data_IF_690192886060
#
_entry.id   IF_690192886060
#
_cell.length_a   1.000
_cell.length_b   1.000
_cell.length_c   1.000
_cell.angle_alpha   90.00
_cell.angle_beta   90.00
_cell.angle_gamma   90.00
#
_symmetry.space_group_name_H-M   'P 1'
#
loop_
_entity.id
_entity.type
_entity.pdbx_description
1 polymer ?
#
# COMPACT_ATOMS: atom_id res chain seq x y z
N UNK A 1 -9.18 37.93 48.59
CA UNK A 1 -7.62 37.70 48.10
C UNK A 1 -7.03 35.85 48.38
N UNK A 2 -7.60 35.82 46.52
CA UNK A 2 -6.36 35.38 45.96
C UNK A 2 -6.44 33.84 45.79
N UNK A 3 -7.34 32.93 45.20
CA UNK A 3 -6.93 33.21 43.67
C UNK A 3 -6.04 32.81 43.00
N UNK A 4 -5.59 31.19 42.94
CA UNK A 4 -4.64 30.40 41.57
C UNK A 4 -4.86 29.09 42.09
N UNK A 5 -5.84 28.55 41.62
CA UNK A 5 -5.43 27.63 39.87
C UNK A 5 -4.13 27.46 39.71
N UNK A 6 -3.55 26.46 40.30
CA UNK A 6 -2.31 25.73 39.34
C UNK A 6 -3.16 25.12 38.45
N UNK A 7 -3.14 25.56 37.45
CA UNK A 7 -3.13 25.16 36.26
C UNK A 7 -2.27 24.10 35.89
N UNK A 8 -2.39 22.98 35.87
CA UNK A 8 -1.27 21.85 35.25
C UNK A 8 -1.30 22.07 33.45
N UNK A 9 -0.39 23.16 33.80
CA UNK A 9 0.73 23.44 32.13
C UNK A 9 1.19 22.02 31.31
N UNK A 10 -0.01 21.51 31.15
CA UNK A 10 0.55 20.29 30.10
C UNK A 10 1.33 20.76 28.58
N UNK A 11 2.30 21.05 28.80
CA UNK A 11 3.16 21.27 27.34
C UNK A 11 3.30 20.39 26.29
N UNK A 12 2.05 20.86 25.48
CA UNK A 12 1.65 19.69 24.30
C UNK A 12 2.66 20.74 23.54
N UNK A 13 3.73 20.13 23.65
CA UNK A 13 4.84 20.15 22.16
C UNK A 13 3.70 19.55 21.26
N UNK A 14 3.49 20.27 20.13
CA UNK A 14 3.08 19.36 18.98
C UNK A 14 3.80 18.68 18.44
N UNK A 15 3.76 17.55 18.52
CA UNK A 15 5.14 16.52 18.04
C UNK A 15 4.71 16.73 16.44
N UNK A 16 5.84 17.19 15.92
CA UNK A 16 6.15 17.90 14.42
C UNK A 16 5.93 16.52 14.03
N UNK A 17 6.41 15.30 14.32
CA UNK A 17 6.82 14.06 13.93
C UNK A 17 5.38 13.57 13.91
N UNK A 18 5.20 13.23 15.36
CA UNK A 18 4.31 12.15 15.56
C UNK A 18 3.11 12.16 15.86
N UNK A 19 2.19 12.27 14.65
CA UNK A 19 0.54 12.39 15.00
C UNK A 19 -0.53 11.45 15.63
N UNK A 20 0.32 10.48 17.12
CA UNK A 20 -0.68 9.54 17.44
C UNK A 20 -1.22 8.58 16.57
N UNK A 21 -2.42 8.24 17.05
CA UNK A 21 -3.75 7.20 16.33
C UNK A 21 -4.32 8.04 15.47
N UNK A 22 -4.26 9.01 15.38
CA UNK A 22 -4.90 9.85 13.89
C UNK A 22 -3.72 10.04 12.85
N UNK A 23 -2.73 10.28 13.24
CA UNK A 23 -1.49 10.52 12.64
C UNK A 23 -1.70 9.17 11.36
N UNK A 24 -1.61 8.24 12.00
CA UNK A 24 -1.78 6.64 11.64
C UNK A 24 -2.70 6.36 10.72
N UNK A 25 -4.07 6.70 10.89
CA UNK A 25 -5.02 6.73 10.41
C UNK A 25 -4.53 7.38 9.09
N UNK A 26 -4.82 8.96 9.23
CA UNK A 26 -4.31 9.44 7.89
C UNK A 26 -3.34 9.12 6.89
N UNK A 27 -2.26 8.52 7.85
CA UNK A 27 -0.66 8.00 6.89
C UNK A 27 -1.77 6.60 5.86
N UNK A 28 -2.46 5.89 6.96
CA UNK A 28 -2.48 4.69 6.38
C UNK A 28 -4.09 5.22 4.73
N UNK A 29 -5.00 6.29 4.76
CA UNK A 29 -5.69 6.89 4.03
C UNK A 29 -4.98 7.21 3.28
N UNK A 30 -4.39 8.04 3.26
CA UNK A 30 -3.16 8.52 1.72
C UNK A 30 -2.65 6.98 1.34
N UNK A 31 -2.01 6.10 2.02
CA UNK A 31 -1.28 5.12 1.89
C UNK A 31 -2.09 4.10 0.72
N UNK A 32 -3.07 4.32 1.35
CA UNK A 32 -4.16 3.38 0.59
C UNK A 32 -4.70 4.16 -0.48
N UNK A 33 -5.00 5.08 -0.90
CA UNK A 33 -5.48 5.75 -2.08
C UNK A 33 -4.30 5.72 -2.74
N UNK A 34 -3.39 6.19 -2.33
CA UNK A 34 -2.04 6.08 -3.55
C UNK A 34 -2.12 4.56 -4.36
N UNK A 35 -2.13 3.70 -2.79
CA UNK A 35 -1.90 1.77 -3.71
C UNK A 35 -3.27 1.78 -4.30
N UNK A 36 -4.47 1.97 -4.09
CA UNK A 36 -5.70 1.85 -5.30
C UNK A 36 -4.95 2.32 -6.56
N UNK A 37 -4.87 3.59 -6.67
CA UNK A 37 -4.65 4.13 -8.24
C UNK A 37 -3.14 3.16 -8.50
N UNK A 38 -2.39 2.88 -8.39
CA UNK A 38 -1.16 2.22 -8.58
C UNK A 38 -1.47 0.74 -8.80
N UNK A 39 -2.56 0.09 -8.22
CA UNK A 39 -3.05 -1.11 -8.14
C UNK A 39 -4.06 -1.20 -9.47
N UNK A 40 -4.37 -0.13 -10.01
CA UNK A 40 -5.92 0.24 -10.94
C UNK A 40 -4.51 0.26 -11.97
N UNK A 41 -3.56 1.09 -12.15
CA UNK A 41 -2.98 1.09 -13.17
C UNK A 41 -2.09 0.21 -13.37
N UNK A 42 -1.48 -0.63 -12.50
CA UNK A 42 -0.66 -2.33 -12.73
C UNK A 42 -1.77 -3.34 -13.14
N UNK A 43 -3.19 -2.62 -12.71
CA UNK A 43 -4.21 -4.16 -13.22
C UNK A 43 -4.82 -3.42 -14.97
N UNK A 44 -4.09 -2.53 -15.61
CA UNK A 44 -4.45 -2.38 -17.04
C UNK A 44 -3.34 -2.70 -17.38
N UNK A 45 -1.74 -2.88 -17.47
CA UNK A 45 -1.09 -3.86 -17.99
C UNK A 45 -1.32 -5.51 -17.84
N UNK A 46 -1.57 -5.83 -17.31
CA UNK A 46 -2.17 -7.06 -17.28
C UNK A 46 -3.06 -7.42 -18.32
N UNK A 47 -3.98 -6.84 -19.32
CA UNK A 47 -4.56 -6.60 -20.11
C UNK A 47 -3.76 -6.74 -21.79
N UNK A 48 -2.48 -6.69 -21.71
CA UNK A 48 -1.61 -6.51 -22.36
C UNK A 48 -0.36 -6.68 -22.26
N UNK A 49 -0.35 -7.88 -21.48
CA UNK A 49 0.97 -7.99 -20.63
C UNK A 49 2.09 -8.33 -21.50
N UNK A 50 2.12 -8.67 -22.59
CA UNK A 50 3.13 -8.96 -23.74
C UNK A 50 4.07 -7.21 -23.89
N UNK A 51 3.05 -6.44 -24.43
CA UNK A 51 3.33 -5.07 -24.62
C UNK A 51 4.01 -4.39 -23.56
N UNK A 52 3.30 -4.44 -22.70
CA UNK A 52 3.62 -3.30 -21.11
C UNK A 52 3.91 -4.35 -20.18
N UNK A 53 4.77 -5.28 -20.59
CA UNK A 53 5.84 -6.42 -19.52
C UNK A 53 6.19 -5.51 -18.67
N UNK A 54 7.32 -4.32 -19.67
CA UNK A 54 7.94 -3.31 -18.48
C UNK A 54 7.26 -2.45 -17.88
N UNK A 55 6.16 -1.92 -18.23
CA UNK A 55 5.50 -1.16 -17.41
C UNK A 55 5.28 -2.38 -15.82
N UNK A 56 4.97 -3.26 -16.19
CA UNK A 56 4.05 -4.39 -15.11
C UNK A 56 5.23 -4.34 -14.27
N UNK A 57 6.87 -4.95 -14.21
CA UNK A 57 7.31 -5.18 -13.67
C UNK A 57 8.18 -3.70 -13.24
N UNK A 58 8.13 -2.40 -13.88
CA UNK A 58 8.67 -1.32 -12.65
C UNK A 58 7.75 -1.36 -12.49
N UNK A 59 6.51 -0.70 -12.39
CA UNK A 59 4.99 -0.31 -11.54
C UNK A 59 4.98 -1.76 -9.59
N UNK A 60 5.50 -2.97 -10.19
CA UNK A 60 5.17 -4.11 -9.44
C UNK A 60 6.40 -3.83 -8.55
N UNK A 61 7.37 -3.04 -8.57
CA UNK A 61 8.78 -3.28 -8.33
C UNK A 61 8.22 -1.43 -7.39
N UNK A 62 7.58 -0.54 -7.73
CA UNK A 62 7.44 0.60 -7.39
C UNK A 62 6.61 0.41 -6.26
N UNK A 63 5.89 -0.41 -6.47
CA UNK A 63 4.38 -1.05 -5.34
C UNK A 63 4.86 -0.97 -4.08
N UNK A 64 6.16 -1.84 -3.95
CA UNK A 64 6.99 -2.41 -2.62
C UNK A 64 6.99 -1.46 -1.84
N UNK A 65 7.23 0.20 -2.24
CA UNK A 65 7.37 0.88 -0.97
C UNK A 65 6.45 1.13 -0.36
N UNK A 66 4.94 1.80 -1.29
CA UNK A 66 3.65 2.19 -0.40
C UNK A 66 3.11 0.81 -0.29
N UNK A 67 3.03 -0.58 -0.32
CA UNK A 67 2.45 -1.60 0.12
C UNK A 67 3.61 -1.81 1.50
N UNK A 68 4.81 -1.63 1.88
CA UNK A 68 5.30 -1.49 2.80
C UNK A 68 5.45 -0.83 3.88
N UNK A 69 4.87 0.24 3.43
CA UNK A 69 4.38 1.51 4.63
C UNK A 69 2.68 0.86 4.77
N UNK A 70 1.96 0.89 4.08
CA UNK A 70 0.72 0.24 4.33
C UNK A 70 0.58 -0.91 5.53
N UNK A 71 1.47 -1.71 5.03
CA UNK A 71 1.86 -2.94 5.99
C UNK A 71 2.52 -2.68 7.20
N UNK A 72 3.14 -1.62 7.49
CA UNK A 72 4.09 -1.38 8.87
C UNK A 72 3.12 -0.33 9.77
N UNK A 73 2.23 0.19 8.81
CA UNK A 73 1.13 1.59 9.15
C UNK A 73 0.07 0.58 9.69
N UNK A 74 -0.52 -0.30 9.30
CA UNK A 74 -1.40 -1.21 9.81
C UNK A 74 -1.28 -2.18 10.87
N UNK A 75 -0.05 -2.51 10.73
CA UNK A 75 0.64 -3.47 11.28
C UNK A 75 1.09 -2.86 12.68
N UNK A 76 1.25 -1.63 12.60
CA UNK A 76 2.10 -0.57 14.20
C UNK A 76 0.38 -0.85 14.92
N UNK A 77 -0.89 -0.27 14.18
CA UNK A 77 -2.07 0.06 14.92
C UNK A 77 -2.74 -1.43 15.33
N UNK A 78 -2.42 -2.40 15.05
CA UNK A 78 -2.34 -4.05 15.07
C UNK A 78 -1.47 -4.19 16.60
N UNK A 79 -0.56 -3.97 16.38
CA UNK A 79 0.55 -4.86 17.60
C UNK A 79 0.54 -3.50 19.00
N UNK A 80 -0.21 -2.47 18.58
CA UNK A 80 -0.27 -1.11 19.43
C UNK A 80 -1.88 -1.27 20.53
N UNK A 81 -2.61 -2.01 19.62
CA UNK A 81 -3.77 -2.10 19.65
C UNK A 81 -4.06 -4.06 21.11
N UNK A 82 -3.32 -4.52 20.60
CA UNK A 82 -2.96 -5.96 21.79
C UNK A 82 -2.49 -6.19 22.51
N UNK A 83 -1.45 -5.09 22.59
CA UNK A 83 -0.18 -4.59 23.63
C UNK A 83 -0.94 -3.53 24.34
N UNK A 84 -2.00 -3.15 24.55
CA UNK A 84 -3.03 -2.83 25.52
C UNK A 84 -2.97 -1.07 25.31
N UNK A 85 -2.45 -0.45 24.57
CA UNK A 85 -2.14 1.15 24.47
C UNK A 85 -3.82 1.60 24.62
N UNK A 86 -4.20 2.52 25.60
CA UNK A 86 -5.28 2.53 25.89
C UNK A 86 -5.90 4.15 24.73
N UNK A 87 -5.42 4.67 23.61
CA UNK A 87 -5.19 5.52 23.01
C UNK A 87 -6.05 4.96 21.76
N UNK A 88 -5.02 3.41 21.43
CA UNK A 88 -5.52 2.95 20.23
C UNK A 88 -7.03 1.65 20.91
N UNK A 89 -7.37 1.98 21.58
CA UNK A 89 -8.10 0.66 22.36
C UNK A 89 -9.35 1.63 22.44
N UNK A 90 -9.56 2.52 22.96
CA UNK A 90 -10.63 3.83 22.94
C UNK A 90 -11.01 3.63 21.66
N UNK A 91 -10.37 4.23 20.43
CA UNK A 91 -10.79 3.50 18.88
C UNK A 91 -11.30 2.59 18.47
N UNK A 92 -11.71 1.34 19.31
CA UNK A 92 -12.46 0.36 19.15
C UNK A 92 -11.78 -0.91 18.62
N UNK A 93 -12.33 -1.84 18.77
CA UNK A 93 -11.62 -3.38 17.70
C UNK A 93 -11.81 -3.30 16.21
N UNK A 94 -10.66 -3.72 15.19
CA UNK A 94 -10.97 -2.87 14.26
C UNK A 94 -11.84 -4.67 13.80
N UNK A 95 -12.99 -3.81 12.49
CA UNK A 95 -14.15 -4.94 12.18
C UNK A 95 -14.02 -6.23 12.06
N UNK A 96 -14.54 -7.27 12.58
CA UNK A 96 -13.85 -8.74 12.52
C UNK A 96 -14.07 -9.01 11.14
N UNK A 97 -14.97 -8.95 10.79
CA UNK A 97 -14.88 -9.96 9.27
C UNK A 97 -14.19 -9.44 8.30
N UNK A 98 -13.56 -8.44 8.23
CA UNK A 98 -12.20 -7.61 7.90
C UNK A 98 -11.09 -8.33 8.15
N UNK A 99 -10.67 -8.53 9.60
CA UNK A 99 -9.65 -9.19 10.22
C UNK A 99 -10.07 -10.34 10.04
N UNK A 100 -10.63 -11.32 9.41
CA UNK A 100 -10.65 -12.65 9.02
C UNK A 100 -9.62 -12.56 7.65
N UNK A 101 -9.96 -11.78 6.58
CA UNK A 101 -9.42 -11.34 5.52
C UNK A 101 -8.27 -11.15 5.34
N UNK A 102 -7.53 -9.93 6.21
CA UNK A 102 -6.70 -9.39 6.05
C UNK A 102 -5.53 -10.49 6.22
N UNK A 103 -5.36 -11.13 7.02
CA UNK A 103 -4.21 -12.52 6.67
C UNK A 103 -4.14 -13.09 5.45
N UNK A 104 -5.53 -13.18 4.74
CA UNK A 104 -5.33 -13.89 3.38
C UNK A 104 -4.49 -12.61 2.48
N UNK A 105 -4.98 -11.62 2.47
CA UNK A 105 -5.05 -10.29 1.83
C UNK A 105 -3.19 -10.15 2.20
N UNK A 106 -2.24 -10.32 2.87
CA UNK A 106 -1.65 -9.96 3.53
C UNK A 106 -0.66 -11.57 3.01
N UNK A 107 -1.29 -12.47 3.33
CA UNK A 107 0.38 -13.66 2.52
C UNK A 107 -0.21 -14.10 1.28
N UNK A 108 -1.48 -13.90 0.41
CA UNK A 108 -1.48 -13.39 -0.57
C UNK A 108 -1.08 -12.35 -1.59
N UNK A 109 -0.56 -10.82 -1.08
CA UNK A 109 0.25 -10.54 -1.75
C UNK A 109 1.49 -10.24 -1.18
N UNK A 110 2.52 -10.84 -0.35
CA UNK A 110 3.41 -11.73 -0.53
C UNK A 110 3.54 -12.47 -1.48
N UNK A 111 3.00 -13.45 -1.65
CA UNK A 111 3.36 -14.71 -2.48
C UNK A 111 3.56 -14.17 -3.65
N UNK A 112 2.30 -13.05 -4.30
CA UNK A 112 2.64 -12.35 -5.60
C UNK A 112 3.89 -11.52 -5.77
N UNK A 113 4.09 -10.91 -4.93
CA UNK A 113 5.62 -10.07 -5.12
C UNK A 113 6.71 -10.85 -4.74
N UNK A 114 6.53 -11.64 -4.11
CA UNK A 114 7.90 -12.33 -3.91
C UNK A 114 8.25 -13.60 -5.53
N UNK A 115 7.07 -13.84 -6.23
CA UNK A 115 6.83 -15.05 -7.22
C UNK A 115 7.24 -14.20 -8.24
N UNK A 116 6.82 -12.74 -8.06
CA UNK A 116 7.28 -11.78 -9.16
C UNK A 116 8.28 -11.13 -9.28
N UNK A 117 9.35 -11.38 -8.05
CA UNK A 117 10.40 -10.68 -7.86
C UNK A 117 11.55 -12.18 -8.38
N UNK A 118 10.92 -13.29 -7.62
CA UNK A 118 11.99 -14.41 -8.21
C UNK A 118 11.49 -14.83 -9.69
N UNK A 119 10.27 -14.73 -10.72
CA UNK A 119 10.34 -14.69 -12.01
C UNK A 119 11.26 -13.70 -12.43
N UNK A 120 11.38 -12.35 -11.70
CA UNK A 120 12.34 -11.32 -12.57
C UNK A 120 13.62 -11.69 -13.33
N UNK A 121 14.50 -12.24 -11.53
CA UNK A 121 15.71 -12.65 -11.48
C UNK A 121 15.98 -14.09 -12.20
N UNK A 122 14.83 -14.80 -12.32
CA UNK A 122 15.26 -16.21 -12.89
C UNK A 122 15.02 -16.39 -14.65
N UNK A 123 14.38 -15.24 -15.01
CA UNK A 123 14.06 -15.07 -16.72
C UNK A 123 13.36 -15.96 -16.98
N UNK A 124 13.37 -16.23 -18.68
CA UNK A 124 12.38 -17.06 -19.37
C UNK A 124 12.57 -18.39 -19.39
N UNK A 125 13.39 -19.03 -19.55
CA UNK A 125 13.90 -20.04 -19.43
C UNK A 125 13.32 -21.17 -18.79
N UNK A 126 13.43 -21.20 -17.62
CA UNK A 126 12.37 -21.90 -16.81
C UNK A 126 11.64 -21.45 -15.71
N UNK A 127 10.60 -20.47 -16.20
CA UNK A 127 9.61 -19.97 -15.68
C UNK A 127 8.26 -20.29 -15.50
N UNK A 128 8.01 -21.31 -15.89
CA UNK A 128 6.85 -21.78 -16.03
C UNK A 128 6.12 -22.29 -14.96
N UNK A 129 6.95 -23.40 -14.13
CA UNK A 129 6.26 -23.16 -12.43
C UNK A 129 5.69 -22.31 -11.65
N UNK A 130 6.79 -20.89 -11.52
CA UNK A 130 6.86 -19.99 -10.89
C UNK A 130 5.74 -18.92 -11.66
N UNK A 131 5.56 -19.29 -12.75
CA UNK A 131 4.49 -17.96 -13.73
C UNK A 131 3.12 -18.75 -12.99
N UNK A 132 3.09 -20.03 -13.08
CA UNK A 132 1.81 -20.37 -12.65
C UNK A 132 1.53 -19.98 -10.95
N UNK A 133 2.34 -20.21 -10.49
CA UNK A 133 2.31 -19.45 -8.55
C UNK A 133 1.79 -18.02 -8.73
N UNK A 134 2.81 -17.85 -9.48
CA UNK A 134 2.62 -15.76 -9.75
C UNK A 134 0.87 -15.50 -10.43
N UNK A 135 0.50 -16.32 -11.26
CA UNK A 135 -0.57 -16.26 -11.66
C UNK A 135 -2.11 -16.84 -10.47
N UNK A 136 -1.90 -17.92 -10.31
CA UNK A 136 -2.62 -18.73 -8.96
C UNK A 136 -2.87 -17.86 -8.04
N UNK A 137 -1.60 -17.02 -7.57
CA UNK A 137 -1.32 -16.09 -6.17
C UNK A 137 -2.48 -15.08 -6.69
N UNK A 138 -2.04 -14.39 -7.80
CA UNK A 138 -2.35 -13.24 -8.49
C UNK A 138 -4.29 -13.52 -8.28
N UNK A 139 -4.77 -14.18 -8.99
CA UNK A 139 -5.98 -15.22 -8.92
C UNK A 139 -6.64 -14.34 -7.37
N UNK A 140 -6.19 -15.29 -6.97
CA UNK A 140 -6.28 -15.58 -5.25
C UNK A 140 -6.39 -14.08 -4.72
N UNK A 141 -5.40 -13.31 -4.51
CA UNK A 141 -4.80 -12.06 -4.38
C UNK A 141 -6.12 -10.80 -4.93
N UNK A 142 -6.81 -10.93 -5.91
CA UNK A 142 -7.18 -9.88 -6.70
C UNK A 142 -8.94 -10.46 -5.91
N UNK A 143 -8.90 -11.30 -5.80
CA UNK A 143 -10.84 -11.98 -5.18
C UNK A 143 -10.54 -11.32 -4.13
N UNK A 144 -9.55 -11.67 -3.26
CA UNK A 144 -9.85 -11.41 -1.01
C UNK A 144 -9.57 -9.68 -1.46
N UNK A 145 -8.83 -9.06 -2.05
CA UNK A 145 -8.34 -7.59 -1.95
C UNK A 145 -9.51 -7.17 -2.47
N UNK A 146 -9.98 -7.21 -3.48
CA UNK A 146 -11.10 -6.92 -4.29
C UNK A 146 -12.68 -7.13 -3.07
N UNK A 147 -12.87 -7.75 -2.47
CA UNK A 147 -13.74 -8.19 -1.24
C UNK A 147 -13.57 -7.70 -0.54
N UNK A 148 -12.00 -7.37 0.11
CA UNK A 148 -11.47 -6.50 1.13
C UNK A 148 -11.38 -4.87 0.95
N UNK A 149 -11.32 -4.59 -0.05
CA UNK A 149 -11.90 -3.26 -0.98
C UNK A 149 -13.12 -2.70 -0.78
N UNK A 150 -13.80 -3.81 -1.55
CA UNK A 150 -15.37 -3.59 -1.52
C UNK A 150 -15.98 -3.35 0.15
N UNK A 151 -15.63 -4.34 0.46
CA UNK A 151 -15.77 -4.23 2.07
C UNK A 151 -15.51 -3.14 2.90
N UNK A 152 -14.60 -2.16 2.80
CA UNK A 152 -14.24 -0.65 2.99
C UNK A 152 -15.16 0.06 2.55
N UNK A 153 -15.62 0.50 0.75
CA UNK A 153 -16.49 1.02 0.79
C UNK A 153 -17.52 2.03 1.59
N UNK A 154 -18.46 1.14 1.81
CA UNK A 154 -19.64 1.87 2.75
C UNK A 154 -19.22 2.35 3.94
N UNK A 155 -18.06 2.03 4.89
CA UNK A 155 -17.39 2.83 5.98
C UNK A 155 -17.11 4.08 5.49
N UNK A 156 -15.90 3.99 4.52
CA UNK A 156 -15.89 5.31 3.20
C UNK A 156 -16.87 6.20 3.23
N UNK A 157 -18.13 6.12 2.77
CA UNK A 157 -19.19 6.78 2.12
C UNK A 157 -19.87 7.57 2.83
N UNK A 158 -20.12 6.55 4.48
CA UNK A 158 -20.36 7.24 5.83
C UNK A 158 -19.71 7.98 6.39
N UNK A 159 -18.37 7.92 6.19
CA UNK A 159 -17.36 9.30 6.65
C UNK A 159 -17.35 10.35 6.04
N UNK A 160 -17.30 9.96 4.80
CA UNK A 160 -17.14 11.16 3.54
C UNK A 160 -18.94 11.89 3.64
N UNK A 161 -19.87 11.27 3.94
CA UNK A 161 -21.24 12.30 4.11
C UNK A 161 -21.49 12.85 5.38
N UNK A 162 -20.55 12.16 6.75
CA UNK A 162 -20.68 12.86 8.08
C UNK A 162 -19.62 14.15 7.83
N UNK A 163 -18.10 13.86 6.85
CA UNK A 163 -17.21 15.14 7.41
C UNK A 163 -18.25 16.25 6.50
N UNK A 164 -19.30 16.20 5.42
CA UNK A 164 -19.62 17.26 4.71
C UNK A 164 -20.94 17.83 5.38
N UNK A 165 -21.65 16.75 6.09
CA UNK A 165 -22.58 17.35 6.65
C UNK A 165 -22.24 18.44 8.00
N UNK A 166 -20.49 18.19 8.35
CA UNK A 166 -20.28 19.35 9.47
C UNK A 166 -19.44 20.34 9.17
N UNK A 167 -19.59 20.14 7.77
CA UNK A 167 -18.82 21.37 7.14
C UNK A 167 -17.18 21.81 7.42
N UNK A 168 -16.64 20.55 8.01
CA UNK A 168 -15.56 20.21 8.86
C UNK A 168 -14.22 21.16 7.64
N UNK A 169 -13.83 22.33 7.89
CA UNK A 169 -12.62 22.87 7.29
C UNK A 169 -11.44 22.17 7.57
N UNK A 170 -10.69 21.68 6.91
CA UNK A 170 -9.61 20.54 7.68
C UNK A 170 -8.53 21.69 7.91
N UNK A 171 -8.10 22.19 9.53
CA UNK A 171 -7.33 22.66 10.05
C UNK A 171 -5.75 21.69 10.00
N UNK A 172 -4.82 22.38 9.86
CA UNK A 172 -3.51 21.66 9.79
C UNK A 172 -3.17 20.52 10.54
N UNK A 173 -3.41 19.12 10.62
CA UNK A 173 -3.28 18.70 11.19
C UNK A 173 -1.66 18.21 12.18
N UNK A 174 -1.06 18.19 13.28
CA UNK A 174 -0.05 18.23 13.67
C UNK A 174 0.14 16.23 13.23
N UNK A 175 1.80 16.87 12.91
CA UNK A 175 2.09 15.57 12.58
C UNK A 175 2.06 15.13 10.73
N UNK A 176 1.53 16.39 10.47
CA UNK A 176 1.69 16.45 8.59
C UNK A 176 2.94 16.60 7.86
N UNK A 177 4.22 16.50 8.61
CA UNK A 177 5.59 16.73 8.11
C UNK A 177 5.83 15.22 8.36
N UNK A 178 5.49 14.82 9.38
CA UNK A 178 6.26 13.28 9.24
C UNK A 178 5.78 12.50 8.44
N UNK A 179 4.41 12.52 7.97
CA UNK A 179 3.83 12.04 7.28
C UNK A 179 4.02 11.66 5.59
N UNK A 180 4.12 13.15 5.11
CA UNK A 180 4.15 13.56 3.94
C UNK A 180 6.11 12.82 3.85
N UNK A 181 6.84 13.04 4.84
CA UNK A 181 8.23 12.27 4.50
C UNK A 181 7.79 10.74 4.71
N UNK A 182 6.93 10.31 5.52
CA UNK A 182 7.20 8.69 4.91
C UNK A 182 6.51 8.56 4.07
N UNK A 183 5.15 8.40 3.38
CA UNK A 183 4.82 8.85 1.61
C UNK A 183 5.64 9.17 1.09
N UNK A 184 6.39 9.87 1.00
CA UNK A 184 7.66 10.69 -0.11
C UNK A 184 8.49 9.20 0.36
N UNK A 185 9.36 9.01 1.32
CA UNK A 185 10.09 7.99 2.00
C UNK A 185 9.60 6.52 0.71
N UNK A 186 8.55 6.15 1.40
CA UNK A 186 7.98 5.10 0.29
C UNK A 186 7.69 5.06 -1.37
N UNK A 187 7.62 6.08 -1.47
CA UNK A 187 7.11 6.16 -2.88
C UNK A 187 8.55 6.13 -3.41
N UNK A 188 9.93 7.03 -2.97
CA UNK A 188 11.45 7.43 -3.28
C UNK A 188 11.83 5.56 -3.33
N UNK A 189 11.71 5.24 -2.23
CA UNK A 189 12.28 3.78 -1.93
C UNK A 189 11.68 2.68 -3.20
N UNK A 190 10.41 2.71 -3.34
CA UNK A 190 9.67 1.62 -4.36
C UNK A 190 10.74 2.37 -5.73
N UNK A 191 10.43 3.60 -6.10
CA UNK A 191 11.22 4.09 -7.53
C UNK A 191 12.41 3.09 -7.26
N UNK A 192 13.52 3.83 -6.21
CA UNK A 192 14.86 3.43 -6.48
C UNK A 192 14.94 1.90 -6.64
N UNK A 193 14.10 0.83 -6.18
CA UNK A 193 14.43 -0.49 -6.32
C UNK A 193 13.76 -0.74 -7.86
N UNK A 194 12.91 0.05 -8.17
CA UNK A 194 12.36 -0.02 -9.56
C UNK A 194 13.90 0.18 -10.66
N UNK A 195 14.41 1.39 -10.77
CA UNK A 195 15.09 1.76 -11.09
C UNK A 195 16.97 1.41 -11.16
N UNK A 196 16.75 0.43 -9.95
CA UNK A 196 18.18 -0.36 -9.85
C UNK A 196 17.94 -1.11 -10.49
N UNK A 197 16.58 -1.99 -11.14
CA UNK A 197 16.37 -3.25 -11.26
C UNK A 197 16.02 -3.27 -12.67
N UNK A 198 16.16 -2.18 -12.99
CA UNK A 198 15.24 -2.22 -14.89
C UNK A 198 16.37 -3.01 -15.41
N UNK A 199 18.03 -3.23 -15.48
CA UNK A 199 18.76 -4.03 -16.42
C UNK A 199 18.11 -5.46 -16.55
N UNK A 200 17.45 -5.88 -15.36
CA UNK A 200 17.06 -7.23 -15.34
C UNK A 200 15.52 -7.07 -16.06
N UNK A 201 15.30 -6.46 -16.65
CA UNK A 201 13.91 -5.98 -17.46
C UNK A 201 14.36 -6.71 -18.88
N UNK A 202 15.42 -6.49 -19.27
CA UNK A 202 15.42 -6.76 -20.79
C UNK A 202 15.09 -8.12 -20.71
N UNK A 203 15.83 -8.97 -20.33
CA UNK A 203 15.25 -10.46 -20.61
C UNK A 203 14.43 -11.24 -20.96
N UNK A 204 12.85 -10.25 -20.34
CA UNK A 204 11.60 -10.19 -20.86
C UNK A 204 11.13 -9.35 -21.86
N UNK A 205 11.84 -8.19 -22.20
CA UNK A 205 11.12 -7.21 -22.97
C UNK A 205 12.29 -7.20 -24.75
N UNK A 206 13.62 -8.28 -24.71
CA UNK A 206 13.72 -8.53 -25.74
C UNK A 206 13.32 -9.76 -27.15
N UNK A 207 12.06 -10.30 -26.63
CA UNK A 207 11.84 -11.30 -26.65
C UNK A 207 10.61 -10.39 -28.00
N UNK A 208 10.60 -9.45 -27.49
CA UNK A 208 8.99 -8.58 -28.64
C UNK A 208 10.00 -8.08 -30.19
N UNK A 209 11.53 -7.58 -29.94
CA UNK A 209 12.30 -6.92 -30.60
C UNK A 209 12.36 -8.20 -32.01
N UNK A 210 12.80 -9.25 -31.79
CA UNK A 210 13.50 -10.02 -32.21
C UNK A 210 12.33 -10.99 -33.39
N UNK A 211 10.75 -10.94 -32.88
CA UNK A 211 9.25 -11.26 -33.61
C UNK A 211 9.38 -10.34 -35.13
N UNK A 212 9.93 -9.01 -34.71
CA UNK A 212 9.40 -8.08 -36.15
C UNK A 212 10.48 -8.48 -36.97
N UNK A 213 11.54 -8.60 -37.12
CA UNK A 213 12.66 -8.88 -38.20
C UNK A 213 12.48 -10.18 -38.86
N UNK A 214 11.30 -11.05 -38.94
CA UNK A 214 11.72 -12.22 -39.75
C UNK A 214 10.29 -12.43 -40.79
N UNK A 215 9.52 -11.20 -40.43
CA UNK A 215 8.69 -10.92 -41.73
C UNK A 215 8.98 -10.38 -42.79
N UNK A 216 10.37 -10.29 -43.28
CA UNK A 216 10.06 -10.01 -44.63
C UNK A 216 11.37 -10.61 -45.56
N UNK A 217 10.65 -11.86 -46.24
CA UNK A 217 11.55 -12.59 -47.48
C UNK A 217 10.45 -13.29 -47.95
#
# INVERSE_FOLDING_TARGET
MEGQFAAKEHSSHPAIIGGGTDGNEQLTAMTSVILFVLLAVIGLTIVRIGQLTWLHLFLGLLLLGPLGLKMASTGYRFMRYYTGNRAYRDKGPPEIALRLIAPIVVFSTLVVFVSGIILLFHGPRNRAELLTIHKVSFIVWLAFTALHVLGHLPNLGHALRAAEARGDHPGVPPGGAGRWIALAGAIVGGLVVAIVLIPQFGAWTAHGALAHHHGHS
#
